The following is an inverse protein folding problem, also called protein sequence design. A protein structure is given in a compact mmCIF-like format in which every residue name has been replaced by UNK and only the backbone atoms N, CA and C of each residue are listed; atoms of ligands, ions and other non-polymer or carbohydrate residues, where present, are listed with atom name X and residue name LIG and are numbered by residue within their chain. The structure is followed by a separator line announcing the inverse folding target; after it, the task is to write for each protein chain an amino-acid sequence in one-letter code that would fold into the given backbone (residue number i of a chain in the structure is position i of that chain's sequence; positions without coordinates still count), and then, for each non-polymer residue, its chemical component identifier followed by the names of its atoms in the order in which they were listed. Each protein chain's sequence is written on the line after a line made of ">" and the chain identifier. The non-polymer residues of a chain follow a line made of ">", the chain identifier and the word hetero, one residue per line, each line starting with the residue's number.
data_IF_105330576980
#
_entry.id   IF_105330576980
#
_cell.length_a   1.000
_cell.length_b   1.000
_cell.length_c   1.000
_cell.angle_alpha   90.00
_cell.angle_beta   90.00
_cell.angle_gamma   90.00
#
_symmetry.space_group_name_H-M   'P 1'
#
loop_
_entity.id
_entity.type
_entity.pdbx_description
1 polymer ?
#
# COMPACT_ATOMS: atom_id res chain seq x y z
N UNK A 1 8.24 8.42 8.13
CA UNK A 1 9.03 7.78 8.64
C UNK A 1 9.61 5.92 8.69
N UNK A 2 11.00 6.13 8.48
CA UNK A 2 10.46 4.34 8.33
C UNK A 2 10.39 3.47 9.65
N UNK A 3 10.66 4.49 10.68
CA UNK A 3 10.22 3.67 11.80
C UNK A 3 8.98 3.41 12.25
N UNK A 4 8.08 4.46 11.57
CA UNK A 4 7.01 4.06 12.20
C UNK A 4 6.44 2.61 10.67
N UNK A 5 6.34 2.70 10.07
CA UNK A 5 6.23 1.78 8.30
C UNK A 5 6.64 0.89 9.12
N UNK A 6 8.39 0.80 9.71
CA UNK A 6 8.64 -0.82 10.57
C UNK A 6 7.57 -1.30 11.68
N UNK A 7 6.99 -0.68 12.62
CA UNK A 7 6.32 -0.66 13.42
C UNK A 7 5.00 -1.72 13.25
N UNK A 8 3.89 -1.37 12.00
CA UNK A 8 3.02 -1.82 10.82
C UNK A 8 3.86 -2.96 10.40
N UNK A 9 5.00 -3.32 9.94
CA UNK A 9 5.55 -4.24 9.22
C UNK A 9 6.13 -5.41 10.14
N UNK A 10 6.23 -5.16 11.57
CA UNK A 10 5.45 -5.79 12.68
C UNK A 10 4.87 -6.46 12.85
N UNK A 11 3.76 -6.21 12.99
CA UNK A 11 2.35 -6.45 12.63
C UNK A 11 1.62 -7.54 11.88
N UNK A 12 2.30 -7.53 10.46
CA UNK A 12 2.57 -8.85 9.46
C UNK A 12 2.08 -9.80 9.90
N UNK A 13 0.90 -10.89 10.07
CA UNK A 13 0.62 -12.21 10.62
C UNK A 13 1.72 -12.83 10.70
N UNK A 14 2.56 -13.04 9.32
CA UNK A 14 3.69 -13.96 8.78
C UNK A 14 4.59 -13.72 9.56
N UNK A 15 4.75 -12.48 10.32
CA UNK A 15 5.87 -12.43 10.41
C UNK A 15 5.99 -11.97 12.21
N UNK A 16 4.60 -11.87 12.46
CA UNK A 16 4.95 -12.35 14.23
C UNK A 16 4.33 -13.78 14.76
N UNK A 17 3.96 -14.63 13.41
CA UNK A 17 3.82 -16.21 14.16
C UNK A 17 5.40 -16.03 13.77
N UNK A 18 6.28 -15.98 13.15
CA UNK A 18 7.74 -16.02 12.90
C UNK A 18 8.76 -15.79 14.07
N UNK A 19 8.01 -14.82 14.47
CA UNK A 19 9.32 -14.11 16.05
C UNK A 19 7.97 -14.96 17.56
N UNK A 20 7.37 -14.99 17.37
CA UNK A 20 6.52 -15.97 18.25
C UNK A 20 7.04 -17.20 18.76
N UNK A 21 7.26 -17.86 17.19
CA UNK A 21 7.94 -19.12 17.41
C UNK A 21 9.44 -19.16 17.50
N UNK A 22 10.35 -18.30 17.43
CA UNK A 22 11.15 -18.10 17.50
C UNK A 22 11.97 -17.24 18.28
N UNK A 23 11.43 -16.60 18.89
CA UNK A 23 11.59 -15.92 20.23
C UNK A 23 10.85 -15.51 21.37
N UNK A 24 9.58 -16.73 21.42
CA UNK A 24 8.56 -16.49 22.50
C UNK A 24 8.05 -14.82 22.37
N UNK A 25 7.94 -13.84 21.53
CA UNK A 25 7.33 -12.51 21.66
C UNK A 25 5.89 -12.97 21.89
N UNK A 26 5.23 -11.58 22.51
CA UNK A 26 4.07 -11.96 22.30
C UNK A 26 3.90 -10.62 22.03
N UNK A 27 3.54 -9.69 21.09
CA UNK A 27 3.26 -8.30 20.58
C UNK A 27 1.58 -8.39 21.46
N UNK A 28 1.89 -7.16 22.10
CA UNK A 28 0.75 -6.72 22.98
C UNK A 28 -0.77 -6.63 21.70
N UNK A 29 -1.70 -6.47 21.76
CA UNK A 29 -2.86 -6.47 21.20
C UNK A 29 -3.24 -4.99 21.03
N UNK A 30 -2.62 -4.41 21.73
CA UNK A 30 -3.33 -2.48 21.72
C UNK A 30 -2.33 -1.89 21.00
N UNK A 31 -0.94 -2.29 20.89
CA UNK A 31 -0.27 -2.07 19.58
C UNK A 31 -1.02 -1.41 18.24
N UNK A 32 -1.95 -2.78 18.19
CA UNK A 32 -2.90 -2.66 16.94
C UNK A 32 -3.68 -1.59 17.17
N UNK A 33 -4.33 -0.97 17.84
CA UNK A 33 -5.03 0.27 18.28
C UNK A 33 -4.39 1.26 18.53
N UNK A 34 -3.12 1.29 19.07
CA UNK A 34 -2.37 2.57 19.28
C UNK A 34 -1.62 2.93 17.58
N UNK A 35 -1.71 2.11 16.38
CA UNK A 35 -1.26 2.13 15.40
C UNK A 35 -2.15 2.88 14.38
N UNK A 36 -3.73 2.25 15.05
CA UNK A 36 -4.50 2.42 14.35
C UNK A 36 -5.40 3.75 14.44
N UNK A 37 -5.18 4.23 15.80
CA UNK A 37 -5.53 5.68 16.15
C UNK A 37 -4.75 6.38 15.51
N UNK A 38 -3.45 6.23 15.13
CA UNK A 38 -2.62 7.16 14.21
C UNK A 38 -2.78 7.31 13.13
N UNK A 39 -3.18 6.41 12.19
CA UNK A 39 -3.68 6.44 10.96
C UNK A 39 -4.54 7.45 11.17
N UNK A 40 -5.71 7.28 11.92
CA UNK A 40 -6.93 8.42 12.05
C UNK A 40 -6.45 9.36 11.88
N UNK A 41 -5.25 9.77 12.98
CA UNK A 41 -5.15 10.99 13.47
C UNK A 41 -3.92 11.87 12.15
N UNK A 42 -3.01 10.83 11.86
CA UNK A 42 -2.66 11.29 10.56
C UNK A 42 -3.35 11.74 9.26
N UNK A 43 -4.46 10.95 9.10
CA UNK A 43 -5.81 11.94 8.05
C UNK A 43 -5.92 13.44 8.34
N UNK A 44 -6.04 13.34 9.80
CA UNK A 44 -6.70 14.84 9.51
C UNK A 44 -5.63 15.98 9.48
N UNK A 45 -4.70 15.71 9.50
CA UNK A 45 -3.65 17.03 9.67
C UNK A 45 -3.40 17.79 8.41
N UNK A 46 -3.72 19.29 8.73
CA UNK A 46 -4.51 20.13 7.27
C UNK A 46 -3.33 20.57 6.53
N UNK A 47 -1.90 20.69 6.78
CA UNK A 47 -0.73 21.49 6.32
C UNK A 47 -0.38 20.46 4.62
N UNK A 48 -0.54 19.16 4.61
CA UNK A 48 0.24 18.91 4.04
C UNK A 48 -0.54 17.38 3.01
N UNK A 49 -1.78 17.43 3.03
CA UNK A 49 -2.83 15.93 3.13
C UNK A 49 -2.11 15.25 2.13
N UNK A 50 -1.42 15.47 1.07
CA UNK A 50 -1.27 14.30 0.39
C UNK A 50 0.23 13.58 0.88
N UNK A 51 1.01 13.84 1.41
CA UNK A 51 2.10 13.92 2.41
C UNK A 51 1.86 12.67 3.69
N UNK A 52 0.91 12.83 4.28
CA UNK A 52 0.18 12.23 5.29
C UNK A 52 -0.54 11.05 4.62
N UNK A 53 -1.66 11.08 4.03
CA UNK A 53 -2.03 9.89 2.88
C UNK A 53 -1.17 8.82 2.34
N UNK A 54 -0.01 9.58 1.67
CA UNK A 54 0.93 8.82 0.92
C UNK A 54 1.26 7.61 2.37
N UNK A 55 2.05 8.41 3.29
CA UNK A 55 2.72 7.93 4.87
C UNK A 55 1.74 6.96 5.22
N UNK A 56 0.59 7.24 5.13
CA UNK A 56 -0.65 6.37 5.72
C UNK A 56 -0.43 4.79 5.10
N UNK A 57 -0.38 4.82 3.47
CA UNK A 57 -0.77 4.06 3.05
C UNK A 57 0.69 3.24 3.02
N UNK A 58 2.04 3.37 2.88
CA UNK A 58 3.00 3.37 3.02
C UNK A 58 3.13 1.82 4.46
N UNK A 59 2.22 3.01 5.44
CA UNK A 59 1.81 1.74 6.83
C UNK A 59 1.30 0.82 6.43
N UNK A 60 0.11 1.14 6.15
CA UNK A 60 -0.76 -0.46 5.88
C UNK A 60 -0.20 -1.01 5.15
N UNK A 61 0.84 -0.74 3.91
CA UNK A 61 1.26 -1.76 3.07
C UNK A 61 1.98 -2.34 3.98
N UNK A 62 2.92 -2.16 4.87
CA UNK A 62 4.07 -2.93 5.54
C UNK A 62 3.15 -3.96 6.36
N UNK A 63 2.16 -3.75 6.73
CA UNK A 63 1.23 -4.88 7.33
C UNK A 63 0.97 -6.49 6.65
N UNK A 64 0.81 -5.79 5.28
CA UNK A 64 0.10 -7.24 4.25
C UNK A 64 -1.19 -7.21 5.05
N UNK A 65 -1.86 -6.68 5.77
CA UNK A 65 -3.53 -7.30 6.02
C UNK A 65 -4.26 -6.80 5.15
N UNK A 66 -4.93 -6.92 4.07
CA UNK A 66 -5.84 -6.70 3.89
C UNK A 66 -7.56 -6.73 4.75
N UNK A 67 -7.56 -7.29 5.59
CA UNK A 67 -8.56 -7.16 6.35
C UNK A 67 -8.52 -5.54 7.59
N UNK A 68 -7.52 -5.40 7.78
CA UNK A 68 -6.98 -4.80 8.54
C UNK A 68 -7.23 -2.83 7.83
N UNK A 69 -6.72 -3.33 6.33
CA UNK A 69 -6.56 -2.08 5.48
C UNK A 69 -8.01 -1.89 4.59
N UNK A 70 -8.94 -2.73 4.99
CA UNK A 70 -10.16 -2.78 4.44
C UNK A 70 -11.22 -1.61 5.90
N UNK A 71 -10.61 -2.06 7.10
CA UNK A 71 -11.44 -0.98 8.05
C UNK A 71 -10.34 0.25 8.03
N UNK A 72 -9.51 0.29 8.00
CA UNK A 72 -8.48 1.66 7.90
C UNK A 72 -9.01 2.07 6.90
N UNK A 73 -9.85 2.34 6.01
CA UNK A 73 -10.04 2.66 4.59
C UNK A 73 -11.65 2.82 4.26
N UNK A 74 -12.28 2.63 5.64
CA UNK A 74 -13.41 2.01 5.59
C UNK A 74 -14.30 3.50 5.20
N UNK A 75 -13.90 4.56 5.91
CA UNK A 75 -14.64 6.06 5.91
C UNK A 75 -14.15 6.48 4.33
N UNK A 76 -13.20 6.67 3.73
CA UNK A 76 -12.42 7.05 2.71
C UNK A 76 -13.00 7.05 1.76
N UNK A 77 -14.12 7.74 1.34
CA UNK A 77 -14.93 8.25 0.27
C UNK A 77 -14.16 8.67 -0.76
N UNK A 78 -13.09 9.11 -1.28
CA UNK A 78 -12.61 10.45 -2.07
C UNK A 78 -11.08 10.43 -1.72
N UNK A 79 -10.32 10.47 -2.81
CA UNK A 79 -8.86 10.01 -2.60
C UNK A 79 -7.80 11.04 -3.60
N UNK A 80 -7.71 12.60 -3.11
CA UNK A 80 -7.11 13.26 -3.50
C UNK A 80 -5.59 13.54 -3.80
N UNK A 81 -4.46 13.13 -4.83
CA UNK A 81 -3.56 13.99 -4.31
C UNK A 81 -2.64 14.23 -6.09
N UNK A 82 -2.30 15.27 -5.05
CA UNK A 82 -1.27 16.71 -6.25
C UNK A 82 0.14 16.89 -5.79
N UNK A 83 0.65 16.90 -7.18
CA UNK A 83 2.40 16.96 -7.84
C UNK A 83 2.97 16.36 -7.01
N UNK A 84 2.45 14.76 -6.86
CA UNK A 84 3.22 13.76 -6.18
C UNK A 84 3.98 13.04 -7.47
N UNK A 85 5.20 12.59 -7.37
CA UNK A 85 6.29 11.90 -7.80
C UNK A 85 6.46 10.35 -7.19
N UNK A 86 5.34 9.23 -7.85
CA UNK A 86 5.37 8.26 -7.40
C UNK A 86 6.46 7.27 -7.84
N UNK A 87 7.61 6.89 -6.81
CA UNK A 87 8.63 6.03 -6.71
C UNK A 87 7.81 4.64 -6.96
N UNK A 88 8.19 3.23 -7.55
CA UNK A 88 7.50 2.25 -7.43
C UNK A 88 7.24 1.53 -6.07
N UNK A 89 7.86 1.80 -5.43
CA UNK A 89 7.71 1.65 -3.64
C UNK A 89 6.03 2.10 -3.43
N UNK A 90 5.86 3.73 -3.88
CA UNK A 90 4.56 4.33 -3.57
C UNK A 90 3.45 3.89 -4.38
N UNK A 91 4.06 3.57 -5.58
CA UNK A 91 2.88 2.49 -6.69
C UNK A 91 2.34 1.30 -6.07
N UNK A 92 3.04 0.89 -5.49
CA UNK A 92 3.12 -0.55 -4.21
C UNK A 92 1.95 -0.29 -3.48
N UNK A 93 2.30 0.46 -2.57
CA UNK A 93 1.55 0.97 -1.25
C UNK A 93 -0.02 1.79 -2.04
N UNK A 94 -0.14 2.33 -2.61
CA UNK A 94 -0.92 2.82 -3.30
C UNK A 94 -2.18 1.95 -4.13
N UNK A 95 -1.60 1.16 -4.89
CA UNK A 95 -2.53 0.19 -5.39
C UNK A 95 -2.96 -0.71 -4.59
N UNK A 96 -2.43 -1.25 -3.49
CA UNK A 96 -2.57 -1.76 -2.59
C UNK A 96 -3.62 -1.31 -1.42
N UNK A 97 -3.54 -0.41 -1.45
CA UNK A 97 -4.52 0.51 -0.04
C UNK A 97 -5.58 0.69 -0.98
N UNK A 98 -6.06 1.28 -2.11
CA UNK A 98 -7.02 1.81 -3.20
C UNK A 98 -7.81 -0.11 -3.86
N UNK A 99 -6.84 -0.85 -3.60
CA UNK A 99 -7.60 -2.44 -4.13
C UNK A 99 -8.39 -2.23 -3.06
N UNK A 100 -8.04 -2.30 -1.74
CA UNK A 100 -8.64 -2.67 -0.47
C UNK A 100 -9.43 -1.60 0.26
N UNK A 101 -9.52 -0.58 -0.52
CA UNK A 101 -10.76 0.36 -0.11
C UNK A 101 -11.91 0.32 -0.17
N UNK A 102 -12.85 -0.16 0.23
CA UNK A 102 -14.57 -0.76 0.17
C UNK A 102 -15.32 0.45 -0.70
N UNK A 103 -15.25 1.77 -0.01
CA UNK A 103 -16.00 2.68 -0.05
C UNK A 103 -15.49 3.37 -0.88
N UNK A 104 -14.78 3.05 -1.44
CA UNK A 104 -13.74 4.42 -2.58
C UNK A 104 -14.58 4.61 -4.10
N UNK A 105 -15.00 5.97 -4.04
CA UNK A 105 -16.05 5.94 -5.07
C UNK A 105 -15.08 6.75 -6.15
N UNK A 106 -14.15 8.34 -5.88
CA UNK A 106 -13.71 8.65 -6.82
C UNK A 106 -11.91 9.00 -6.21
N UNK A 107 -11.19 8.71 -7.30
CA UNK A 107 -9.42 9.35 -7.02
C UNK A 107 -9.22 10.43 -8.03
N UNK A 108 -8.61 11.61 -7.92
CA UNK A 108 -8.25 12.52 -8.17
C UNK A 108 -6.95 13.20 -8.30
N UNK A 109 -5.96 12.67 -9.24
CA UNK A 109 -4.91 13.02 -8.86
C UNK A 109 -4.54 14.18 -10.32
N UNK A 110 -3.60 15.08 -9.56
CA UNK A 110 -3.52 16.43 -10.35
C UNK A 110 -1.91 16.19 -10.43
N UNK A 111 -1.15 16.63 -11.54
CA UNK A 111 -0.04 16.77 -12.21
C UNK A 111 1.23 15.43 -11.15
N UNK A 112 0.50 14.34 -11.02
CA UNK A 112 0.87 13.32 -10.13
C UNK A 112 2.24 13.06 -11.39
N UNK A 113 3.40 11.94 -11.54
CA UNK A 113 3.80 11.64 -11.45
C UNK A 113 4.24 10.08 -11.08
N UNK A 114 4.27 8.96 -12.07
CA UNK A 114 4.36 7.64 -12.11
C UNK A 114 6.07 7.32 -12.38
N UNK A 115 6.91 6.95 -11.84
CA UNK A 115 7.95 5.93 -12.40
C UNK A 115 8.38 4.86 -13.00
N UNK A 116 8.99 4.90 -13.66
CA UNK A 116 9.40 3.39 -13.65
C UNK A 116 11.10 3.09 -12.83
N UNK A 117 11.10 1.77 -12.44
CA UNK A 117 12.50 1.11 -12.20
C UNK A 117 12.67 0.70 -13.72
N UNK A 118 13.53 0.68 -14.40
CA UNK A 118 14.40 0.61 -15.08
C UNK A 118 15.30 -1.15 -15.04
N UNK A 119 14.35 -1.67 -14.52
CA UNK A 119 14.58 -3.20 -13.75
C UNK A 119 16.01 -3.99 -15.01
N UNK A 120 17.00 -3.20 -15.31
CA UNK A 120 18.07 -3.91 -15.54
C UNK A 120 19.40 -4.88 -14.38
N UNK A 121 19.14 -4.03 -13.29
CA UNK A 121 20.05 -4.39 -11.85
C UNK A 121 19.57 -3.84 -10.79
N UNK A 122 18.77 -4.74 -10.13
CA UNK A 122 17.92 -4.71 -8.67
C UNK A 122 17.00 -6.13 -7.92
N UNK A 123 17.83 -6.53 -7.27
CA UNK A 123 16.95 -7.81 -6.50
C UNK A 123 15.72 -7.62 -6.01
N UNK A 124 14.04 -7.45 -6.54
CA UNK A 124 13.35 -7.11 -6.13
C UNK A 124 13.25 -7.48 -4.73
N UNK A 125 12.35 -7.08 -3.50
CA UNK A 125 12.73 -7.58 -2.53
C UNK A 125 11.38 -8.97 -2.59
N UNK A 126 11.37 -9.70 -1.52
CA UNK A 126 10.16 -11.09 -1.73
C UNK A 126 8.77 -10.86 -1.75
N UNK A 127 8.04 -9.94 -1.30
CA UNK A 127 6.99 -9.80 -1.43
C UNK A 127 6.64 -8.99 -3.15
N UNK A 128 7.55 -8.17 -3.75
CA UNK A 128 7.62 -7.96 -5.35
C UNK A 128 7.78 -9.42 -6.26
N UNK A 129 8.26 -10.16 -5.92
CA UNK A 129 8.79 -11.60 -6.48
C UNK A 129 7.14 -12.97 -6.47
N UNK A 130 6.47 -12.34 -5.01
CA UNK A 130 5.03 -13.12 -4.69
C UNK A 130 4.51 -12.14 -6.30
N UNK A 131 4.27 -10.84 -6.47
CA UNK A 131 3.28 -9.98 -6.79
C UNK A 131 3.78 -10.33 -8.83
N UNK A 132 5.14 -10.20 -8.88
CA UNK A 132 5.17 -10.57 -10.09
C UNK A 132 5.57 -12.09 -10.82
N UNK A 133 5.53 -13.07 -9.96
CA UNK A 133 5.63 -14.38 -10.24
C UNK A 133 4.08 -14.49 -10.68
N UNK A 134 2.87 -13.84 -10.04
CA UNK A 134 1.82 -14.28 -10.11
C UNK A 134 0.82 -13.90 -11.58
N UNK A 135 1.53 -12.72 -12.08
CA UNK A 135 1.36 -11.96 -13.16
C UNK A 135 2.23 -11.66 -14.57
N UNK A 136 3.17 -12.01 -14.66
CA UNK A 136 3.85 -12.59 -15.72
C UNK A 136 4.04 -13.94 -16.61
N UNK A 137 2.53 -14.50 -16.92
CA UNK A 137 2.40 -15.27 -18.14
C UNK A 137 3.10 -15.26 -18.85
N UNK A 138 4.14 -16.90 -19.34
CA UNK A 138 5.14 -17.09 -19.99
C UNK A 138 4.78 -16.73 -21.51
N UNK A 139 4.95 -15.71 -22.09
CA UNK A 139 4.89 -15.22 -23.18
C UNK A 139 5.89 -13.85 -23.59
N UNK A 140 6.94 -14.56 -24.17
CA UNK A 140 8.00 -13.46 -24.97
C UNK A 140 7.34 -11.92 -26.21
N UNK A 141 7.66 -10.66 -25.62
CA UNK A 141 7.49 -9.76 -26.55
C UNK A 141 6.39 -8.79 -25.78
N UNK A 142 6.66 -9.02 -24.10
CA UNK A 142 5.89 -8.20 -23.38
C UNK A 142 5.98 -6.24 -23.67
N UNK A 143 5.55 -5.85 -24.42
CA UNK A 143 4.96 -4.27 -23.91
C UNK A 143 5.67 -3.92 -22.73
N UNK A 144 6.57 -2.73 -22.32
CA UNK A 144 6.65 -2.40 -20.75
C UNK A 144 5.44 -1.76 -20.32
N UNK A 145 4.85 -2.53 -19.19
CA UNK A 145 3.70 -2.06 -18.97
C UNK A 145 3.55 -0.72 -18.55
N UNK A 146 2.45 0.27 -18.64
CA UNK A 146 2.11 1.59 -18.39
C UNK A 146 2.76 1.53 -16.73
N UNK A 147 3.21 3.05 -16.68
CA UNK A 147 3.46 3.47 -15.06
C UNK A 147 2.15 3.09 -13.91
N UNK A 148 1.18 2.88 -14.65
CA UNK A 148 -0.52 3.48 -13.78
C UNK A 148 -0.36 1.86 -13.75
N UNK A 149 -0.04 1.03 -14.62
CA UNK A 149 -0.38 -0.04 -14.21
C UNK A 149 -0.93 -1.01 -13.03
N UNK A 150 -0.26 -0.98 -12.50
CA UNK A 150 -0.43 -1.77 -10.42
C UNK A 150 -1.71 -0.85 -10.47
N UNK A 151 -2.11 0.60 -10.95
CA UNK A 151 -3.26 1.48 -9.85
C UNK A 151 -4.11 0.70 -10.91
N UNK A 152 -4.44 0.79 -12.23
CA UNK A 152 -5.49 0.39 -12.95
C UNK A 152 -5.68 -0.97 -12.69
N UNK A 153 -4.94 -2.08 -12.45
CA UNK A 153 -5.14 -3.37 -11.96
C UNK A 153 -6.23 -3.36 -10.63
N UNK A 154 -5.64 -2.55 -9.82
CA UNK A 154 -6.35 -2.16 -8.36
C UNK A 154 -7.86 -1.82 -8.60
N UNK A 155 -7.50 -0.95 -9.49
CA UNK A 155 -9.19 -0.45 -9.87
C UNK A 155 -10.04 -1.43 -10.64
N UNK A 156 -9.43 -2.14 -11.28
CA UNK A 156 -10.30 -3.37 -12.37
C UNK A 156 -11.12 -4.25 -11.15
N UNK A 157 -10.99 -4.58 -10.39
CA UNK A 157 -11.20 -5.83 -9.66
C UNK A 157 -13.03 -5.68 -9.31
N UNK A 158 -14.04 -6.24 -8.78
CA UNK A 158 -15.23 -6.22 -8.99
C UNK A 158 -15.92 -4.98 -7.80
N UNK A 159 -15.12 -4.74 -6.70
CA UNK A 159 -15.42 -4.63 -5.44
C UNK A 159 -15.58 -2.80 -5.43
N UNK A 160 -14.61 -1.70 -6.41
CA UNK A 160 -15.16 -0.29 -6.64
C UNK A 160 -16.08 0.55 -7.94
N UNK A 161 -16.93 0.72 -6.89
CA UNK A 161 -18.01 1.68 -7.26
C UNK A 161 -17.45 3.32 -8.06
N UNK A 162 -16.27 2.68 -8.91
CA UNK A 162 -15.47 4.06 -9.03
C UNK A 162 -16.29 4.83 -10.62
N UNK A 163 -16.54 5.88 -10.31
CA UNK A 163 -17.15 6.65 -11.28
C UNK A 163 -16.08 7.46 -12.33
#
# INVERSE_FOLDING_TARGET
>A
MLTVRFLFGLLNEERMKGMREKFGWTISPHIKTDLWEWVKATKQKANYPNWHQLEAFHCLYETQDENLVKRALDDLTELTMERIKFTPMDQLALSFCVKNCPNLETISLYRCLFLFEDHEKEVLPAPLRKLHHKNVGQHEDALKPSPLYLLCQALKEPKSKLR
#
